data_IF_948488821981
#
_entry.id   IF_948488821981
#
_cell.length_a   1.000
_cell.length_b   1.000
_cell.length_c   1.000
_cell.angle_alpha   90.00
_cell.angle_beta   90.00
_cell.angle_gamma   90.00
#
_symmetry.space_group_name_H-M   'P 1'
#
loop_
_entity.id
_entity.type
_entity.pdbx_description
1 polymer ?
#
# COMPACT_ATOMS: atom_id res chain seq x y z
N UNK A 1 16.47 -77.83 16.17
CA UNK A 1 16.65 -76.56 14.99
C UNK A 1 15.16 -75.88 16.09
N UNK A 2 15.64 -74.54 16.34
CA UNK A 2 16.71 -73.71 16.28
C UNK A 2 16.07 -72.69 14.98
N UNK A 3 15.29 -71.74 15.24
CA UNK A 3 15.86 -70.77 15.82
C UNK A 3 14.38 -69.65 15.62
N UNK A 4 14.76 -68.65 16.45
CA UNK A 4 14.11 -67.42 16.99
C UNK A 4 13.89 -66.38 15.39
N UNK A 5 12.61 -65.94 15.55
CA UNK A 5 13.00 -64.50 14.48
C UNK A 5 12.87 -63.74 15.44
N UNK A 6 14.06 -62.61 15.60
CA UNK A 6 14.00 -61.23 16.39
C UNK A 6 13.24 -60.11 16.05
N UNK A 7 13.21 -59.41 17.08
CA UNK A 7 12.92 -57.95 17.11
C UNK A 7 13.89 -57.01 15.78
N UNK A 8 13.51 -56.11 14.93
CA UNK A 8 13.85 -54.80 15.04
C UNK A 8 13.31 -54.08 14.74
N UNK A 9 13.09 -52.85 15.60
CA UNK A 9 12.28 -51.83 15.43
C UNK A 9 13.36 -50.85 14.38
N UNK A 10 12.28 -50.56 13.20
CA UNK A 10 13.04 -49.52 12.34
C UNK A 10 12.31 -48.10 12.67
N UNK A 11 13.24 -46.99 13.61
CA UNK A 11 12.88 -45.72 13.65
C UNK A 11 12.84 -45.11 12.31
N UNK A 12 11.82 -44.81 11.44
CA UNK A 12 12.10 -43.84 10.50
C UNK A 12 12.33 -42.02 10.52
N UNK A 13 13.47 -41.58 10.57
CA UNK A 13 13.56 -40.18 10.93
C UNK A 13 12.83 -39.50 9.72
N UNK A 14 11.70 -38.73 9.83
CA UNK A 14 11.07 -37.63 8.91
C UNK A 14 12.36 -36.61 8.08
N UNK A 15 12.76 -36.51 7.04
CA UNK A 15 13.60 -35.14 6.76
C UNK A 15 12.68 -34.20 6.76
N UNK A 16 12.96 -32.94 7.38
CA UNK A 16 11.94 -31.91 7.13
C UNK A 16 12.95 -31.07 5.94
N UNK A 17 12.05 -30.76 5.01
CA UNK A 17 12.31 -30.28 3.91
C UNK A 17 12.52 -28.76 4.26
N UNK A 18 13.64 -28.24 4.31
CA UNK A 18 13.46 -26.20 4.56
C UNK A 18 13.80 -25.95 3.06
N UNK A 19 12.86 -25.48 2.66
CA UNK A 19 12.35 -24.72 1.49
C UNK A 19 13.31 -23.44 1.54
N UNK A 20 14.06 -23.17 0.61
CA UNK A 20 14.79 -22.11 0.57
C UNK A 20 13.83 -21.16 -0.52
N UNK A 21 13.44 -20.32 -0.32
CA UNK A 21 12.96 -19.18 -1.00
C UNK A 21 14.09 -18.15 -1.63
N UNK A 22 14.58 -18.62 -2.48
CA UNK A 22 15.55 -17.78 -3.02
C UNK A 22 14.70 -16.20 -3.48
N UNK A 23 15.25 -15.62 -2.87
CA UNK A 23 15.14 -13.91 -3.24
C UNK A 23 16.14 -14.03 -4.29
N UNK A 24 15.11 -13.43 -6.09
CA UNK A 24 15.99 -12.71 -6.72
C UNK A 24 15.74 -11.41 -6.48
N UNK A 25 17.01 -11.03 -6.95
CA UNK A 25 17.19 -9.31 -6.90
C UNK A 25 16.22 -8.80 -7.44
N UNK A 26 15.56 -7.61 -6.80
CA UNK A 26 14.69 -6.76 -8.12
C UNK A 26 15.24 -6.43 -8.83
N UNK A 27 14.67 -6.45 -10.63
CA UNK A 27 15.30 -5.81 -11.50
C UNK A 27 14.98 -4.25 -11.30
N UNK A 28 15.50 -3.74 -11.55
CA UNK A 28 15.38 -1.95 -11.29
C UNK A 28 14.21 -1.99 -12.50
N UNK A 29 13.34 -1.09 -12.56
CA UNK A 29 12.47 -0.93 -13.88
C UNK A 29 13.38 -0.08 -15.11
N UNK A 30 13.38 0.01 -16.11
CA UNK A 30 14.10 0.91 -16.77
C UNK A 30 13.14 2.39 -16.86
N UNK A 31 13.71 3.64 -16.69
CA UNK A 31 13.50 4.45 -16.92
C UNK A 31 12.03 5.00 -18.25
N UNK A 32 10.90 5.24 -17.43
CA UNK A 32 9.70 5.11 -18.39
C UNK A 32 8.89 3.73 -18.66
N UNK A 33 9.63 2.69 -17.23
CA UNK A 33 8.66 1.52 -17.15
C UNK A 33 7.34 1.95 -15.75
N UNK A 34 6.06 1.61 -16.28
CA UNK A 34 5.57 1.50 -15.46
C UNK A 34 5.81 0.80 -13.68
N UNK A 35 4.87 1.79 -12.72
CA UNK A 35 5.38 0.63 -11.38
C UNK A 35 4.58 -0.48 -11.45
N UNK A 36 5.51 -1.30 -10.82
CA UNK A 36 5.11 -2.75 -10.51
C UNK A 36 3.95 -2.89 -9.33
N UNK A 37 2.56 -3.14 -9.94
CA UNK A 37 1.57 -3.05 -9.22
C UNK A 37 1.41 -4.28 -8.05
N UNK A 38 2.40 -5.59 -8.64
CA UNK A 38 2.24 -6.64 -7.86
C UNK A 38 1.21 -8.21 -8.55
N UNK A 39 0.33 -8.56 -6.99
CA UNK A 39 -0.38 -9.19 -6.82
C UNK A 39 -0.81 -10.71 -7.89
N UNK A 40 -1.39 -11.39 -7.31
CA UNK A 40 -1.70 -12.66 -7.48
C UNK A 40 -2.17 -13.07 -8.88
N UNK A 41 -2.00 -13.53 -10.09
CA UNK A 41 -2.96 -13.21 -11.45
C UNK A 41 -4.06 -13.63 -11.38
N UNK A 42 -4.78 -13.61 -11.66
CA UNK A 42 -6.66 -13.95 -12.42
C UNK A 42 -6.93 -13.54 -13.49
N UNK A 43 -7.86 -15.02 -13.64
CA UNK A 43 -8.45 -14.58 -14.83
C UNK A 43 -9.72 -13.62 -14.93
N UNK A 44 -10.50 -13.38 -16.23
CA UNK A 44 -11.65 -12.25 -15.85
C UNK A 44 -12.65 -12.99 -16.59
N UNK A 45 -13.55 -12.39 -16.30
CA UNK A 45 -14.77 -12.47 -17.14
C UNK A 45 -15.57 -11.37 -17.39
N UNK A 46 -16.37 -11.56 -18.42
CA UNK A 46 -17.41 -10.55 -18.65
C UNK A 46 -18.84 -10.86 -19.01
N UNK A 47 -18.87 -11.75 -18.63
CA UNK A 47 -20.35 -12.46 -18.42
C UNK A 47 -20.49 -12.13 -16.93
N UNK A 48 -21.60 -10.92 -16.49
CA UNK A 48 -22.14 -10.92 -15.29
C UNK A 48 -22.93 -11.84 -14.67
N UNK A 49 -23.24 -12.71 -15.34
CA UNK A 49 -23.51 -14.41 -14.23
C UNK A 49 -22.74 -15.52 -14.22
N UNK A 50 -21.42 -15.13 -14.73
CA UNK A 50 -20.06 -16.13 -14.47
C UNK A 50 -19.23 -15.09 -14.17
N UNK A 51 -19.26 -13.87 -12.98
CA UNK A 51 -18.33 -13.01 -12.52
C UNK A 51 -17.11 -14.17 -12.39
N UNK A 52 -15.70 -14.05 -12.19
CA UNK A 52 -14.58 -14.36 -11.70
C UNK A 52 -14.47 -13.93 -10.29
N UNK A 53 -14.67 -15.15 -9.00
CA UNK A 53 -14.82 -14.95 -7.87
C UNK A 53 -12.93 -15.19 -7.41
N UNK A 54 -13.32 -14.27 -6.46
CA UNK A 54 -11.56 -13.30 -6.05
C UNK A 54 -11.96 -14.05 -4.37
N UNK A 55 -10.62 -13.78 -3.95
CA UNK A 55 -10.92 -13.79 -2.22
C UNK A 55 -10.36 -12.61 -1.56
N UNK A 56 -10.16 -12.30 -0.13
CA UNK A 56 -9.19 -11.31 0.34
C UNK A 56 -7.90 -11.12 -0.15
N UNK A 57 -7.20 -10.35 -0.51
CA UNK A 57 -5.87 -10.47 -1.16
C UNK A 57 -5.87 -9.39 -2.31
N UNK A 58 -4.53 -9.60 -2.93
CA UNK A 58 -3.82 -8.61 -4.18
C UNK A 58 -3.74 -9.27 -5.10
N UNK A 59 -4.35 -9.35 -6.29
CA UNK A 59 -5.02 -9.81 -7.66
C UNK A 59 -4.38 -8.97 -8.87
N UNK A 60 -3.95 -9.60 -9.83
CA UNK A 60 -3.38 -8.76 -10.99
C UNK A 60 -4.03 -9.43 -12.45
N UNK A 61 -4.58 -8.70 -13.16
CA UNK A 61 -4.86 -8.58 -14.32
C UNK A 61 -4.67 -7.32 -15.25
N UNK A 62 -5.43 -7.02 -16.22
CA UNK A 62 -4.46 -6.17 -17.42
C UNK A 62 -6.23 -5.94 -18.57
N UNK A 63 -6.17 -4.81 -18.93
CA UNK A 63 -6.94 -4.78 -19.95
C UNK A 63 -6.45 -4.56 -21.17
N UNK A 64 -6.71 -5.28 -22.04
CA UNK A 64 -6.54 -5.45 -23.73
C UNK A 64 -6.32 -4.42 -24.68
N UNK A 65 -5.54 -4.39 -25.04
CA UNK A 65 -5.35 -2.66 -26.27
C UNK A 65 -6.90 -2.75 -27.02
N UNK A 66 -7.79 -1.39 -27.05
CA UNK A 66 -8.86 -1.44 -27.20
C UNK A 66 -10.16 -2.34 -26.70
N UNK A 67 -9.90 -2.48 -25.48
CA UNK A 67 -10.58 -3.69 -25.03
C UNK A 67 -12.36 -3.07 -24.66
N UNK A 68 -13.15 -3.07 -24.71
CA UNK A 68 -14.33 -2.45 -24.29
C UNK A 68 -15.15 -3.01 -23.29
N UNK A 69 -14.84 -4.12 -23.02
CA UNK A 69 -15.71 -4.92 -22.03
C UNK A 69 -14.78 -4.34 -20.59
N UNK A 70 -16.27 -4.35 -19.53
CA UNK A 70 -16.02 -4.46 -18.07
C UNK A 70 -15.74 -6.02 -17.78
N UNK A 71 -14.93 -6.30 -16.92
CA UNK A 71 -14.07 -7.47 -15.86
C UNK A 71 -15.14 -7.77 -14.51
N UNK A 72 -16.23 -8.48 -14.84
CA UNK A 72 -16.72 -9.24 -13.91
C UNK A 72 -16.41 -9.77 -12.96
N UNK A 73 -16.41 -9.82 -11.64
CA UNK A 73 -15.58 -10.12 -10.64
C UNK A 73 -17.07 -10.74 -9.35
N UNK A 74 -16.44 -11.31 -8.71
CA UNK A 74 -17.61 -11.70 -7.10
C UNK A 74 -16.58 -11.76 -5.89
N UNK A 75 -17.13 -11.31 -4.60
CA UNK A 75 -17.06 -11.60 -3.47
C UNK A 75 -17.66 -12.79 -2.60
N UNK A 76 -17.40 -13.34 -2.26
CA UNK A 76 -18.31 -14.06 -1.08
C UNK A 76 -17.69 -13.43 0.11
N UNK A 77 -18.77 -12.71 1.44
CA UNK A 77 -18.19 -12.35 2.68
C UNK A 77 -17.98 -13.90 3.39
N UNK A 78 -16.90 -13.92 4.71
CA UNK A 78 -16.76 -14.47 5.13
C UNK A 78 -17.53 -14.48 6.81
N UNK A 79 -18.25 -13.60 6.61
CA UNK A 79 -18.88 -13.40 7.71
C UNK A 79 -20.30 -12.61 7.28
N UNK A 80 -21.20 -12.41 8.32
CA UNK A 80 -22.14 -11.44 8.22
C UNK A 80 -21.65 -9.90 8.74
N UNK A 81 -22.35 -8.95 8.72
CA UNK A 81 -22.38 -7.31 8.73
C UNK A 81 -21.00 -7.06 8.78
N UNK A 82 -19.87 -7.81 7.75
CA UNK A 82 -18.56 -7.02 7.36
C UNK A 82 -18.32 -6.25 6.66
N UNK A 83 -18.08 -5.45 6.32
CA UNK A 83 -17.54 -4.02 5.36
C UNK A 83 -16.18 -4.47 4.60
N UNK A 84 -16.96 -4.70 3.11
CA UNK A 84 -15.59 -5.42 2.00
C UNK A 84 -15.15 -3.98 1.25
N UNK A 85 -13.67 -3.76 1.73
CA UNK A 85 -13.01 -2.70 0.85
C UNK A 85 -12.44 -3.56 -0.45
N UNK A 86 -12.50 -2.66 -1.56
CA UNK A 86 -12.34 -2.99 -2.77
C UNK A 86 -11.67 -1.72 -3.43
N UNK A 87 -10.61 -2.16 -4.14
CA UNK A 87 -9.93 -1.05 -5.01
C UNK A 87 -9.52 -1.29 -6.47
N UNK A 88 -9.25 -0.73 -7.54
CA UNK A 88 -8.26 -1.36 -8.41
C UNK A 88 -7.48 -0.22 -8.93
N UNK A 89 -6.27 -0.22 -8.65
CA UNK A 89 -4.78 0.47 -8.89
C UNK A 89 -4.59 0.23 -10.48
N UNK A 90 -4.33 0.98 -11.32
CA UNK A 90 -3.81 0.55 -12.64
C UNK A 90 -2.45 1.62 -12.99
N UNK A 91 -1.71 1.07 -13.92
CA UNK A 91 -0.11 1.78 -14.66
C UNK A 91 -0.62 2.01 -16.11
N UNK A 92 -1.00 3.04 -16.32
CA UNK A 92 -1.13 3.49 -17.35
C UNK A 92 0.49 3.83 -18.57
N UNK A 93 0.32 3.53 -19.44
CA UNK A 93 1.17 3.67 -20.51
C UNK A 93 1.04 4.82 -21.51
N UNK A 94 -0.17 5.69 -21.67
CA UNK A 94 -0.65 6.31 -22.63
C UNK A 94 -1.97 7.46 -21.54
N UNK A 95 -1.49 8.62 -22.17
CA UNK A 95 -2.46 9.91 -21.29
C UNK A 95 -3.71 9.57 -21.49
N UNK A 96 -5.20 9.83 -21.14
CA UNK A 96 -6.42 9.65 -21.19
C UNK A 96 -7.34 8.29 -20.80
N UNK A 97 -6.30 7.29 -20.31
CA UNK A 97 -6.14 5.86 -19.94
C UNK A 97 -7.33 6.35 -18.58
N UNK A 98 -8.51 5.59 -18.24
CA UNK A 98 -9.32 5.55 -16.90
C UNK A 98 -9.80 4.44 -16.63
N UNK A 99 -9.91 4.07 -15.25
CA UNK A 99 -10.26 2.96 -14.62
C UNK A 99 -12.05 3.27 -13.53
N UNK A 100 -12.49 2.54 -13.72
CA UNK A 100 -14.10 2.77 -13.56
C UNK A 100 -14.38 1.19 -12.26
N UNK A 101 -14.25 1.08 -10.87
CA UNK A 101 -15.28 0.19 -9.83
C UNK A 101 -16.10 0.43 -9.82
N UNK A 102 -17.20 -0.60 -9.91
CA UNK A 102 -18.58 -0.39 -9.72
C UNK A 102 -18.91 -1.66 -8.67
N UNK A 103 -19.86 -1.39 -7.73
CA UNK A 103 -20.19 -2.75 -6.87
C UNK A 103 -21.52 -2.90 -6.80
N UNK A 104 -21.83 -3.93 -6.15
CA UNK A 104 -23.13 -4.45 -6.28
C UNK A 104 -23.38 -5.31 -5.29
N UNK A 105 -24.18 -5.26 -4.99
CA UNK A 105 -24.97 -6.34 -4.09
C UNK A 105 -25.54 -7.41 -4.51
N UNK A 106 -26.53 -8.15 -4.24
CA UNK A 106 -27.45 -9.29 -4.85
C UNK A 106 -28.41 -9.37 -5.81
N UNK A 107 -29.16 -8.46 -5.21
CA UNK A 107 -29.94 -7.81 -6.40
C UNK A 107 -29.98 -6.82 -7.46
N UNK A 108 -28.91 -6.57 -7.94
CA UNK A 108 -28.23 -5.66 -8.54
C UNK A 108 -28.61 -4.02 -7.99
N UNK A 109 -28.77 -4.35 -6.15
CA UNK A 109 -28.29 -2.78 -5.84
C UNK A 109 -26.72 -2.27 -5.85
N UNK A 110 -26.96 -1.38 -6.12
CA UNK A 110 -25.34 -0.14 -6.55
C UNK A 110 -25.35 -0.04 -4.97
N UNK A 111 -23.51 -0.50 -4.98
CA UNK A 111 -23.04 -0.17 -3.32
C UNK A 111 -22.05 1.11 -4.03
N UNK A 112 -21.84 1.53 -4.57
CA UNK A 112 -20.80 2.79 -5.04
C UNK A 112 -19.88 2.53 -6.21
N UNK A 113 -19.89 3.82 -6.63
CA UNK A 113 -19.22 4.12 -7.77
C UNK A 113 -18.16 5.22 -7.96
N UNK A 114 -16.65 4.33 -8.29
CA UNK A 114 -15.68 5.97 -8.22
C UNK A 114 -14.69 5.68 -9.48
N UNK A 115 -14.28 6.32 -9.87
CA UNK A 115 -13.31 6.69 -11.33
C UNK A 115 -12.31 7.06 -11.05
N UNK A 116 -10.65 7.17 -11.90
CA UNK A 116 -9.97 7.27 -11.80
C UNK A 116 -9.53 7.54 -13.29
N UNK A 117 -8.52 8.64 -13.54
CA UNK A 117 -7.63 8.84 -14.77
C UNK A 117 -6.41 9.37 -14.66
N UNK A 118 -5.38 9.04 -15.58
CA UNK A 118 -4.20 9.37 -15.58
C UNK A 118 -4.30 10.68 -15.86
N UNK A 119 -3.24 11.11 -15.07
CA UNK A 119 -2.98 12.62 -15.74
C UNK A 119 -1.84 12.78 -16.89
N UNK A 120 -2.34 14.06 -18.32
CA UNK A 120 -1.66 14.15 -18.87
C UNK A 120 -0.46 14.44 -18.98
N UNK A 121 -0.13 14.86 -18.35
CA UNK A 121 1.26 15.26 -17.83
C UNK A 121 2.08 14.22 -17.29
N UNK A 122 1.66 13.48 -16.50
CA UNK A 122 2.55 11.77 -16.26
C UNK A 122 1.86 11.08 -16.18
N UNK A 123 1.75 10.20 -17.31
CA UNK A 123 0.78 9.12 -17.67
C UNK A 123 1.21 7.70 -17.22
N UNK A 124 2.04 7.64 -17.09
CA UNK A 124 2.82 6.22 -16.70
C UNK A 124 2.39 6.15 -15.05
N UNK A 125 2.12 7.33 -14.13
CA UNK A 125 1.62 7.21 -12.58
C UNK A 125 0.68 6.15 -12.42
N UNK A 126 0.45 5.64 -11.67
CA UNK A 126 0.08 4.91 -11.06
C UNK A 126 -1.78 5.53 -10.71
N UNK A 127 -2.65 5.12 -10.95
CA UNK A 127 -4.10 5.75 -10.86
C UNK A 127 -5.17 4.61 -9.78
N UNK A 128 -5.52 4.92 -8.41
CA UNK A 128 -6.04 3.64 -8.10
C UNK A 128 -7.66 4.43 -7.34
N UNK A 129 -8.93 3.64 -7.76
CA UNK A 129 -9.65 4.12 -6.89
C UNK A 129 -10.02 2.78 -5.64
N UNK A 130 -11.07 3.03 -4.72
CA UNK A 130 -11.89 1.92 -3.70
C UNK A 130 -13.02 2.48 -3.20
N UNK A 131 -13.55 1.50 -2.88
CA UNK A 131 -14.60 1.48 -2.82
C UNK A 131 -14.97 0.70 -0.96
N UNK A 132 -15.49 1.22 0.14
CA UNK A 132 -16.11 0.93 0.82
C UNK A 132 -17.58 0.27 0.59
N UNK A 133 -17.50 -1.22 0.48
CA UNK A 133 -18.99 -1.66 0.50
C UNK A 133 -19.81 -1.99 1.74
N UNK A 134 -20.18 -1.88 2.47
CA UNK A 134 -20.51 -1.52 4.12
C UNK A 134 -22.26 -0.91 4.04
N UNK A 135 -22.18 -0.47 5.52
CA UNK A 135 -23.31 0.13 6.16
C UNK A 135 -23.53 1.86 5.72
N UNK A 136 -24.40 2.24 4.76
CA UNK A 136 -24.66 3.30 4.35
C UNK A 136 -24.43 4.15 5.50
N UNK A 137 -23.93 4.05 6.71
CA UNK A 137 -23.87 5.13 8.23
C UNK A 137 -23.61 4.05 9.00
N UNK A 138 -22.79 4.20 10.27
CA UNK A 138 -22.17 3.59 10.90
C UNK A 138 -23.02 2.68 11.77
N UNK A 139 -24.08 3.17 11.70
CA UNK A 139 -25.36 1.98 12.32
C UNK A 139 -26.10 1.76 11.45
N UNK A 140 -26.18 2.00 10.42
CA UNK A 140 -27.11 1.34 9.36
C UNK A 140 -26.77 -0.09 9.06
N UNK A 141 -27.34 -0.82 9.97
CA UNK A 141 -27.26 -2.39 10.03
C UNK A 141 -27.87 -3.15 9.04
N UNK A 142 -29.32 -2.22 8.28
CA UNK A 142 -30.11 -2.74 7.28
C UNK A 142 -29.73 -2.26 5.79
N UNK A 143 -28.75 -1.63 5.48
CA UNK A 143 -27.99 -1.52 4.55
C UNK A 143 -28.13 -3.20 3.48
N UNK A 144 -28.54 -3.14 2.34
CA UNK A 144 -28.32 -4.04 1.50
C UNK A 144 -27.36 -4.31 0.74
N UNK A 145 -26.48 -3.33 0.75
CA UNK A 145 -24.85 -3.44 0.28
C UNK A 145 -24.24 -4.33 1.21
N UNK A 146 -24.67 -3.90 3.14
CA UNK A 146 -23.74 -4.73 3.88
C UNK A 146 -24.31 -6.02 4.41
N UNK A 147 -25.48 -6.15 3.56
CA UNK A 147 -26.81 -7.82 4.21
C UNK A 147 -26.03 -8.25 2.81
N UNK A 148 -25.49 -8.19 1.84
CA UNK A 148 -25.23 -8.86 0.52
C UNK A 148 -24.11 -10.41 1.10
N UNK A 149 -24.38 -11.60 1.30
CA UNK A 149 -23.30 -12.62 1.60
C UNK A 149 -22.40 -12.80 0.32
N UNK A 150 -22.84 -12.30 -0.79
CA UNK A 150 -22.11 -11.89 -2.54
C UNK A 150 -22.11 -10.21 -2.70
N UNK A 151 -20.48 -10.24 -2.96
CA UNK A 151 -21.00 -8.97 -3.69
C UNK A 151 -20.42 -9.02 -5.06
N UNK A 152 -20.89 -8.41 -6.31
CA UNK A 152 -20.46 -8.54 -7.24
C UNK A 152 -19.74 -6.92 -7.93
N UNK A 153 -18.31 -7.07 -8.39
CA UNK A 153 -17.44 -5.73 -8.56
C UNK A 153 -17.28 -5.54 -10.08
N UNK A 154 -17.61 -4.66 -10.84
CA UNK A 154 -16.84 -4.62 -11.94
C UNK A 154 -16.00 -3.50 -12.59
N UNK A 155 -15.14 -3.93 -13.20
CA UNK A 155 -14.13 -3.18 -13.40
C UNK A 155 -13.85 -2.48 -14.74
N UNK A 156 -13.80 -1.61 -15.25
CA UNK A 156 -13.61 -1.24 -16.82
C UNK A 156 -13.21 0.16 -17.06
N UNK A 157 -12.95 0.33 -18.41
CA UNK A 157 -12.80 1.70 -19.11
C UNK A 157 -14.23 3.05 -18.26
N UNK A 158 -13.43 4.17 -18.01
CA UNK A 158 -14.51 5.45 -17.81
C UNK A 158 -15.87 5.42 -18.97
N UNK A 159 -15.18 5.21 -20.16
CA UNK A 159 -15.85 5.06 -21.05
C UNK A 159 -16.30 4.49 -21.65
N UNK A 160 -16.88 4.17 -22.84
CA UNK A 160 -17.61 2.54 -23.33
C UNK A 160 -16.82 1.83 -23.91
N UNK A 161 -15.51 2.62 -24.04
CA UNK A 161 -14.03 1.89 -25.18
C UNK A 161 -12.84 2.75 -24.75
N UNK A 162 -12.02 1.67 -24.55
CA UNK A 162 -10.51 2.18 -23.84
C UNK A 162 -10.02 2.90 -26.12
N UNK A 163 -9.78 3.98 -25.69
CA UNK A 163 -9.10 4.31 -27.11
C UNK A 163 -7.54 3.82 -27.07
N UNK A 164 -7.13 3.47 -25.95
CA UNK A 164 -5.59 3.28 -25.94
C UNK A 164 -5.22 1.96 -26.83
N UNK A 165 -3.64 1.83 -27.36
CA UNK A 165 -3.27 1.09 -28.31
C UNK A 165 -2.31 -0.06 -27.11
N UNK A 166 -2.00 0.39 -25.82
CA UNK A 166 -1.51 -0.27 -24.79
C UNK A 166 -2.45 -0.97 -23.91
N UNK A 167 -1.35 -2.21 -22.78
CA UNK A 167 -2.33 -3.20 -22.31
C UNK A 167 -2.25 -2.08 -21.28
N UNK A 168 -3.07 -2.41 -20.55
CA UNK A 168 -3.48 -1.70 -19.02
C UNK A 168 -3.18 -2.56 -18.02
N UNK A 169 -2.27 -2.62 -17.41
CA UNK A 169 -1.84 -3.66 -16.17
C UNK A 169 -2.43 -2.77 -15.00
N UNK A 170 -3.31 -3.93 -14.16
CA UNK A 170 -4.21 -2.97 -12.92
C UNK A 170 -3.93 -4.25 -11.67
N UNK A 171 -4.01 -4.09 -10.97
CA UNK A 171 -4.13 -5.09 -9.33
C UNK A 171 -5.81 -4.73 -8.86
N UNK A 172 -6.50 -5.63 -8.38
CA UNK A 172 -7.65 -5.64 -7.61
C UNK A 172 -7.47 -6.24 -6.02
N UNK A 173 -7.48 -5.13 -5.09
CA UNK A 173 -7.16 -5.37 -3.58
C UNK A 173 -8.45 -5.54 -3.21
N UNK A 174 -8.80 -6.83 -2.66
CA UNK A 174 -9.82 -7.09 -1.71
C UNK A 174 -9.60 -7.14 0.12
N UNK A 175 -10.13 -6.47 0.99
CA UNK A 175 -10.04 -6.78 2.31
C UNK A 175 -11.68 -6.87 2.86
N UNK A 176 -11.58 -7.40 4.00
CA UNK A 176 -12.79 -7.40 4.68
C UNK A 176 -12.44 -7.13 5.95
N UNK A 177 -13.50 -6.28 6.37
CA UNK A 177 -13.21 -5.44 8.04
C UNK A 177 -14.69 -6.03 8.62
N UNK A 178 -13.97 -6.74 9.72
CA UNK A 178 -15.07 -7.23 10.45
C UNK A 178 -15.91 -6.06 11.05
N UNK A 179 -17.32 -6.22 11.66
CA UNK A 179 -17.94 -5.22 12.51
C UNK A 179 -17.37 -4.92 13.57
N UNK A 180 -18.21 -3.25 13.94
CA UNK A 180 -17.83 -3.00 15.19
C UNK A 180 -18.54 -3.79 16.42
N UNK A 181 -17.92 -3.93 17.40
CA UNK A 181 -18.83 -4.34 18.50
C UNK A 181 -19.23 -3.14 19.15
N UNK A 182 -20.93 -4.03 19.48
CA UNK A 182 -21.88 -3.17 19.78
C UNK A 182 -22.25 -1.70 19.14
N UNK A 183 -22.29 -1.98 17.43
CA UNK A 183 -22.29 -1.22 16.59
C UNK A 183 -23.30 0.02 16.95
N UNK A 184 -24.25 -0.44 17.41
CA UNK A 184 -25.87 0.43 17.65
C UNK A 184 -25.30 1.70 18.66
N UNK A 185 -24.49 1.80 19.17
CA UNK A 185 -23.79 2.58 19.89
C UNK A 185 -22.17 3.08 19.85
N UNK A 186 -21.64 2.31 18.77
CA UNK A 186 -19.94 2.46 18.75
C UNK A 186 -19.53 3.58 17.98
N UNK A 187 -20.52 4.47 17.25
CA UNK A 187 -20.38 5.68 16.93
C UNK A 187 -20.55 6.46 17.77
N UNK A 188 -20.92 6.44 19.07
CA UNK A 188 -20.79 7.32 20.12
C UNK A 188 -19.76 7.88 20.71
N UNK A 189 -18.67 7.13 20.75
CA UNK A 189 -17.06 6.86 21.22
C UNK A 189 -16.04 7.28 19.80
N UNK A 190 -16.67 7.25 19.09
CA UNK A 190 -15.51 7.68 17.46
C UNK A 190 -15.63 8.86 17.56
N UNK A 191 -14.50 9.45 17.00
CA UNK A 191 -14.11 10.85 16.97
C UNK A 191 -14.83 10.98 15.11
N UNK A 192 -14.98 12.03 15.92
CA UNK A 192 -16.41 12.33 14.50
C UNK A 192 -15.44 12.40 13.28
N UNK A 193 -15.08 12.85 11.46
CA UNK A 193 -15.16 13.73 11.06
C UNK A 193 -14.54 14.96 11.09
N UNK A 194 -13.10 16.00 10.49
CA UNK A 194 -13.03 17.24 11.07
C UNK A 194 -14.08 17.88 10.04
N UNK A 195 -14.38 19.04 10.85
CA UNK A 195 -15.46 19.86 10.41
C UNK A 195 -14.92 20.72 9.24
N UNK A 196 -13.70 20.76 9.56
CA UNK A 196 -12.50 22.09 8.68
C UNK A 196 -11.48 20.92 8.25
N UNK A 197 -10.86 21.63 7.18
CA UNK A 197 -9.29 21.11 7.07
C UNK A 197 -8.63 21.08 8.12
N UNK A 198 -8.23 20.08 8.34
CA UNK A 198 -7.06 20.36 9.85
C UNK A 198 -6.49 21.58 9.50
N UNK A 199 -5.51 22.59 10.19
CA UNK A 199 -4.46 23.37 9.68
C UNK A 199 -3.38 22.86 9.66
N UNK A 200 -3.11 22.42 7.87
CA UNK A 200 -1.61 22.31 7.65
C UNK A 200 -0.63 22.14 8.63
N UNK A 201 -0.01 21.94 9.08
CA UNK A 201 1.22 22.09 9.32
C UNK A 201 2.33 20.47 8.75
N UNK A 202 3.06 21.84 7.63
CA UNK A 202 4.38 20.97 7.14
C UNK A 202 5.19 20.36 8.28
N UNK A 203 5.64 18.91 7.62
CA UNK A 203 6.39 18.44 8.58
C UNK A 203 7.72 19.11 9.29
N UNK A 204 7.80 18.91 10.13
CA UNK A 204 8.71 20.18 10.93
C UNK A 204 10.16 19.54 10.59
N UNK A 205 11.15 20.08 10.21
CA UNK A 205 12.48 19.35 9.80
C UNK A 205 12.82 18.46 11.04
N UNK A 206 12.99 17.45 9.99
CA UNK A 206 13.21 15.86 10.75
C UNK A 206 13.93 15.72 11.39
N UNK A 207 14.42 14.52 12.49
CA UNK A 207 16.20 13.87 11.95
C UNK A 207 16.40 13.87 10.72
N UNK A 208 17.77 13.86 10.85
CA UNK A 208 18.39 13.35 9.63
C UNK A 208 18.86 12.04 9.20
N UNK A 209 17.87 11.56 8.71
CA UNK A 209 17.98 10.18 8.40
C UNK A 209 18.93 9.45 7.62
N UNK A 210 19.67 10.20 6.34
CA UNK A 210 20.39 9.40 5.44
C UNK A 210 19.51 9.61 4.19
N UNK A 211 20.57 9.03 3.50
CA UNK A 211 19.81 8.37 2.17
C UNK A 211 18.47 7.53 1.84
N UNK A 212 17.92 7.32 1.38
CA UNK A 212 16.78 6.29 1.25
C UNK A 212 16.32 6.36 -0.49
N UNK A 213 16.64 4.68 -0.85
CA UNK A 213 16.26 4.69 -2.21
C UNK A 213 14.53 3.95 -2.76
N UNK A 214 14.00 4.95 -2.84
CA UNK A 214 12.64 4.69 -3.27
C UNK A 214 12.11 3.84 -4.30
N UNK A 215 11.05 2.76 -4.05
CA UNK A 215 10.97 2.04 -4.86
C UNK A 215 9.87 2.55 -6.04
N UNK A 216 10.04 1.54 -7.20
CA UNK A 216 9.06 1.51 -8.28
C UNK A 216 7.29 0.39 -8.05
N UNK A 217 7.33 0.04 -6.83
CA UNK A 217 6.69 -0.91 -6.05
C UNK A 217 5.61 -0.42 -5.06
N UNK A 218 4.52 -0.44 -5.03
CA UNK A 218 4.26 -0.19 -3.60
C UNK A 218 4.67 -1.38 -2.71
N UNK A 219 4.58 -2.59 -3.23
CA UNK A 219 5.28 -3.97 -1.92
C UNK A 219 6.68 -3.91 -1.20
N UNK A 220 7.34 -3.15 -2.55
CA UNK A 220 8.92 -2.53 -2.09
C UNK A 220 9.34 -1.54 -1.89
N UNK A 221 8.55 -0.52 -1.45
CA UNK A 221 8.55 0.94 -1.20
C UNK A 221 9.07 0.53 0.46
N UNK A 222 9.98 1.24 0.68
CA UNK A 222 10.44 1.33 1.75
C UNK A 222 10.38 2.27 3.07
N UNK A 223 9.82 1.77 4.20
CA UNK A 223 9.52 2.05 5.12
C UNK A 223 9.89 3.08 5.73
N UNK A 224 9.16 4.60 6.17
CA UNK A 224 9.95 6.03 6.69
C UNK A 224 9.10 5.78 8.25
N UNK A 225 10.02 6.43 8.69
CA UNK A 225 9.94 6.55 9.91
C UNK A 225 9.82 8.19 9.74
N UNK A 226 9.07 8.72 10.76
CA UNK A 226 9.11 10.43 10.79
C UNK A 226 10.43 11.10 11.06
N UNK A 227 11.26 11.77 9.98
CA UNK A 227 11.82 12.43 9.64
C UNK A 227 12.81 12.77 8.04
N UNK A 228 13.59 13.43 8.00
CA UNK A 228 14.42 14.01 6.61
C UNK A 228 15.12 12.92 5.99
N UNK A 229 14.84 12.35 4.90
CA UNK A 229 15.72 11.50 3.63
C UNK A 229 16.45 12.13 2.49
N UNK A 230 17.38 12.12 2.21
CA UNK A 230 18.13 12.16 1.08
C UNK A 230 17.52 11.03 -0.12
N UNK A 231 17.00 11.57 -1.34
CA UNK A 231 16.84 10.68 -2.33
C UNK A 231 17.30 11.53 -3.35
N UNK A 232 16.74 10.04 -4.50
CA UNK A 232 16.83 10.67 -5.84
C UNK A 232 15.24 10.18 -6.89
N UNK A 233 15.34 10.74 -7.70
CA UNK A 233 14.15 10.06 -9.27
C UNK A 233 14.34 10.61 -9.96
N UNK A 234 14.63 9.72 -11.24
CA UNK A 234 15.10 9.80 -13.17
C UNK A 234 13.30 10.59 -13.52
N UNK A 235 14.10 11.03 -14.21
CA UNK A 235 12.82 11.49 -15.21
C UNK A 235 12.11 9.90 -16.15
N UNK A 236 11.06 10.45 -16.24
CA UNK A 236 10.21 8.85 -16.50
C UNK A 236 9.60 8.13 -15.46
N UNK A 237 10.09 8.64 -14.05
CA UNK A 237 10.06 7.15 -12.97
C UNK A 237 9.11 7.95 -11.54
N UNK A 238 8.40 6.81 -11.55
CA UNK A 238 7.56 7.53 -9.85
C UNK A 238 8.23 6.80 -9.10
N UNK A 239 8.52 7.35 -7.89
CA UNK A 239 9.03 6.86 -6.25
C UNK A 239 8.61 6.75 -5.03
N UNK A 240 8.20 5.21 -4.78
CA UNK A 240 7.01 5.21 -3.62
C UNK A 240 8.10 5.17 -2.43
N UNK A 241 7.41 5.65 -1.23
CA UNK A 241 8.23 5.56 0.00
C UNK A 241 6.83 5.45 0.99
N UNK A 242 6.73 4.30 1.77
CA UNK A 242 6.02 3.70 2.62
C UNK A 242 5.66 4.90 3.97
N UNK A 243 4.68 5.05 4.47
CA UNK A 243 4.19 5.75 6.07
C UNK A 243 3.70 5.21 6.72
N UNK A 244 3.75 4.24 7.60
CA UNK A 244 2.86 4.24 8.98
C UNK A 244 1.92 4.68 9.41
N UNK A 245 0.60 4.80 9.22
CA UNK A 245 -0.08 5.73 9.81
C UNK A 245 -1.25 4.69 11.13
N UNK A 246 -1.03 4.83 12.04
CA UNK A 246 -2.74 4.44 13.05
C UNK A 246 -3.96 5.07 13.22
N UNK A 247 -4.78 4.74 13.80
CA UNK A 247 -5.87 5.56 14.15
C UNK A 247 -5.56 6.99 14.95
N UNK A 248 -6.15 7.82 14.17
CA UNK A 248 -6.00 9.12 15.06
C UNK A 248 -4.92 9.98 14.61
N UNK A 249 -3.73 9.36 13.74
CA UNK A 249 -2.72 10.23 12.69
C UNK A 249 -2.82 11.12 11.91
N UNK A 250 -2.10 11.50 11.49
CA UNK A 250 -2.20 12.59 10.08
C UNK A 250 -0.53 11.78 9.13
N UNK A 251 -0.58 12.37 8.08
CA UNK A 251 0.48 12.02 7.11
C UNK A 251 0.75 13.62 6.81
N UNK A 252 1.92 14.10 7.06
CA UNK A 252 2.41 14.92 6.78
C UNK A 252 4.02 14.71 5.73
N UNK A 253 3.96 15.17 4.30
CA UNK A 253 5.22 14.88 3.67
C UNK A 253 5.79 16.41 3.25
N UNK A 254 6.80 16.53 2.86
CA UNK A 254 7.31 17.59 2.44
C UNK A 254 8.24 17.43 1.32
N UNK A 255 8.75 17.97 0.20
CA UNK A 255 9.99 17.67 -0.40
C UNK A 255 10.59 18.78 -1.36
N UNK A 256 11.78 18.99 -0.75
CA UNK A 256 12.99 19.95 -0.87
C UNK A 256 13.76 19.52 -2.57
N UNK A 257 13.70 20.45 -2.80
CA UNK A 257 15.24 20.30 -4.43
C UNK A 257 15.88 21.84 -4.29
N UNK A 258 16.72 21.42 -4.46
CA UNK A 258 17.88 22.62 -3.85
C UNK A 258 18.05 23.49 -5.50
N UNK A 259 18.17 24.57 -5.58
CA UNK A 259 18.29 25.54 -6.54
C UNK A 259 19.20 25.41 -7.47
N UNK A 260 18.94 24.91 -8.59
CA UNK A 260 20.22 24.79 -9.44
C UNK A 260 21.02 26.12 -10.04
N UNK A 261 21.89 26.30 -10.25
CA UNK A 261 22.77 27.28 -10.74
C UNK A 261 22.20 27.53 -12.40
N UNK A 262 22.35 28.75 -12.84
CA UNK A 262 21.63 28.97 -14.32
C UNK A 262 22.59 28.23 -14.99
N UNK A 263 24.23 27.99 -14.90
CA UNK A 263 24.51 27.03 -15.70
C UNK A 263 24.15 26.13 -15.60
N UNK A 264 23.98 25.37 -14.55
CA UNK A 264 23.96 23.78 -14.49
C UNK A 264 22.30 23.57 -14.64
N UNK A 265 21.65 24.42 -14.47
CA UNK A 265 20.34 24.19 -15.53
C UNK A 265 20.32 24.20 -16.40
N UNK A 266 20.73 25.55 -17.46
CA UNK A 266 21.16 25.42 -18.86
C UNK A 266 22.07 23.80 -19.44
N UNK A 267 22.98 23.33 -18.65
CA UNK A 267 23.51 22.21 -18.60
C UNK A 267 23.10 20.87 -18.72
N UNK A 268 21.95 20.58 -17.44
CA UNK A 268 21.66 19.33 -17.54
C UNK A 268 20.39 19.57 -17.99
N UNK A 269 19.35 20.57 -18.19
CA UNK A 269 18.03 20.60 -19.14
C UNK A 269 17.47 21.77 -19.84
N UNK A 270 18.65 22.65 -20.21
CA UNK A 270 18.75 23.32 -21.36
C UNK A 270 17.68 24.82 -20.32
N UNK A 271 16.24 24.98 -20.74
CA UNK A 271 15.49 26.23 -20.72
C UNK A 271 15.16 26.25 -19.39
N UNK A 272 14.30 25.01 -18.81
CA UNK A 272 13.87 24.68 -17.57
C UNK A 272 13.81 23.29 -17.44
N UNK A 273 14.09 23.30 -15.55
CA UNK A 273 14.50 21.45 -15.43
C UNK A 273 12.85 21.61 -15.53
N UNK A 274 12.32 19.86 -15.10
CA UNK A 274 11.31 19.39 -15.14
C UNK A 274 10.41 19.30 -14.01
N UNK A 275 9.14 19.29 -14.06
CA UNK A 275 8.07 19.07 -13.24
C UNK A 275 8.28 17.82 -12.21
N UNK A 276 8.56 17.97 -11.01
CA UNK A 276 8.19 17.26 -10.43
C UNK A 276 6.66 17.28 -9.80
N UNK A 277 6.07 15.94 -8.79
CA UNK A 277 4.78 15.91 -8.51
C UNK A 277 5.06 15.01 -7.39
N UNK A 278 4.35 15.72 -5.83
CA UNK A 278 4.47 15.06 -4.80
C UNK A 278 3.35 14.57 -4.35
N UNK A 279 2.69 13.36 -4.36
CA UNK A 279 1.17 12.44 -4.28
C UNK A 279 1.19 11.95 -2.79
N UNK A 280 0.21 11.05 -2.47
CA UNK A 280 -0.14 10.06 -1.43
C UNK A 280 -0.65 9.10 -1.77
N UNK A 281 -0.90 7.78 -1.87
CA UNK A 281 -1.89 6.53 -2.21
C UNK A 281 -2.01 6.41 -0.29
N UNK A 282 -3.34 5.84 -0.22
CA UNK A 282 -4.10 5.21 0.58
C UNK A 282 -3.36 3.67 1.30
N UNK A 283 -4.21 3.14 2.34
CA UNK A 283 -3.69 1.48 2.01
C UNK A 283 -4.67 0.29 1.12
N UNK A 284 -5.48 0.95 0.82
CA UNK A 284 -6.36 0.87 -0.47
C UNK A 284 -5.37 1.08 -2.39
N UNK A 285 -4.36 1.54 -2.28
CA UNK A 285 -3.55 1.84 -3.18
C UNK A 285 -4.53 3.07 -4.24
N UNK A 286 -5.39 3.92 -3.53
CA UNK A 286 -5.73 4.65 -4.38
C UNK A 286 -4.84 6.14 -4.31
N UNK A 287 -4.65 6.73 -5.05
CA UNK A 287 -4.39 8.31 -5.21
C UNK A 287 -5.69 9.22 -4.32
N UNK A 288 -4.87 10.38 -3.33
CA UNK A 288 -5.57 11.10 -2.67
C UNK A 288 -4.99 12.78 -2.68
N UNK A 289 -6.10 13.24 -3.23
CA UNK A 289 -5.94 14.92 -3.07
C UNK A 289 -5.03 15.04 -1.63
N UNK A 290 -4.44 16.14 -1.72
CA UNK A 290 -4.04 16.46 -0.08
C UNK A 290 -5.08 17.44 0.47
N UNK A 291 -5.52 16.78 1.97
CA UNK A 291 -6.31 17.04 2.68
C UNK A 291 -6.56 19.06 3.26
N UNK A 292 -5.39 20.09 2.33
CA UNK A 292 -4.73 20.65 2.98
C UNK A 292 -5.03 21.69 1.60
N UNK A 293 -5.58 22.64 1.94
CA UNK A 293 -6.01 23.94 1.15
C UNK A 293 -5.05 24.70 0.09
N UNK A 294 -3.61 24.79 1.31
CA UNK A 294 -2.58 25.77 0.61
C UNK A 294 -1.17 25.08 0.20
N UNK A 295 -1.42 23.75 -0.37
CA UNK A 295 -0.25 22.49 0.03
C UNK A 295 0.28 22.90 -1.69
N UNK A 296 1.56 23.00 -1.86
CA UNK A 296 2.08 23.15 -3.31
C UNK A 296 2.82 21.64 -3.46
N UNK A 297 1.74 20.80 -4.29
CA UNK A 297 1.91 19.54 -4.89
C UNK A 297 3.08 19.26 -6.08
N UNK A 298 3.28 20.39 -6.92
CA UNK A 298 3.91 20.32 -8.15
C UNK A 298 4.62 21.62 -8.20
N UNK A 299 5.66 21.36 -9.21
CA UNK A 299 6.58 22.65 -9.41
C UNK A 299 7.66 21.95 -10.18
N UNK A 300 8.25 23.02 -11.20
CA UNK A 300 9.61 23.29 -11.84
C UNK A 300 11.03 22.83 -11.24
N UNK A 301 11.85 21.60 -11.18
CA UNK A 301 12.93 22.26 -10.75
C UNK A 301 13.87 24.23 -11.74
N UNK A 302 14.60 24.27 -10.67
CA UNK A 302 14.99 25.91 -11.48
C UNK A 302 16.25 26.25 -10.62
N UNK A 303 16.23 27.78 -10.97
CA UNK A 303 17.22 28.74 -10.37
C UNK A 303 17.04 29.08 -8.51
N UNK A 304 15.89 28.81 -8.38
CA UNK A 304 15.33 28.66 -7.24
C UNK A 304 14.62 27.44 -6.92
N UNK A 305 14.92 26.96 -5.52
CA UNK A 305 14.39 25.83 -4.35
C UNK A 305 12.88 25.43 -4.55
N UNK A 306 12.82 24.61 -5.23
CA UNK A 306 11.41 24.26 -5.01
C UNK A 306 11.48 23.51 -3.88
N UNK A 307 10.25 23.84 -2.63
CA UNK A 307 9.56 23.50 -1.73
C UNK A 307 7.99 22.66 -2.78
N UNK A 308 7.94 21.81 -2.69
CA UNK A 308 6.82 20.74 -2.11
C UNK A 308 6.25 20.52 -1.36
N UNK A 309 4.57 20.65 -0.85
CA UNK A 309 4.11 19.99 0.22
C UNK A 309 2.77 19.39 0.20
N UNK A 310 2.64 18.13 1.04
CA UNK A 310 0.79 16.94 0.98
C UNK A 310 0.50 17.21 2.20
N UNK A 311 -0.46 16.69 2.32
CA UNK A 311 -0.98 15.27 3.55
C UNK A 311 -2.20 15.12 3.81
N UNK A 312 -2.72 13.83 4.30
CA UNK A 312 -3.58 13.11 4.70
C UNK A 312 -4.01 13.04 6.43
N UNK A 313 -5.50 12.95 6.58
CA UNK A 313 -6.50 12.72 7.59
C UNK A 313 -6.68 13.80 8.55
N UNK A 314 -6.59 13.41 9.42
CA UNK A 314 -6.07 12.51 10.52
C UNK A 314 -7.12 10.90 10.23
N UNK A 315 -6.65 9.40 10.53
CA UNK A 315 -7.29 8.82 9.94
C UNK A 315 -8.39 8.38 11.27
N UNK A 316 -9.57 8.46 10.73
CA UNK A 316 -10.74 8.58 11.73
C UNK A 316 -11.84 7.08 10.65
N UNK A 317 -12.47 6.27 11.61
CA UNK A 317 -13.03 5.81 11.22
C UNK A 317 -14.80 6.21 10.40
N UNK A 318 -15.03 7.23 11.27
CA UNK A 318 -16.14 7.78 10.40
C UNK A 318 -15.89 8.75 8.70
N UNK A 319 -14.51 9.08 8.88
CA UNK A 319 -14.40 9.57 7.55
C UNK A 319 -14.59 9.15 6.23
N UNK A 320 -15.16 7.66 6.46
CA UNK A 320 -16.06 7.23 4.79
C UNK A 320 -17.31 7.63 4.82
N UNK A 321 -17.99 8.28 6.04
CA UNK A 321 -19.28 8.60 5.82
C UNK A 321 -19.30 10.36 5.76
N UNK A 322 -18.19 10.68 5.29
CA UNK A 322 -18.15 12.01 5.46
C UNK A 322 -17.46 12.54 4.02
N UNK A 323 -17.33 11.73 3.01
CA UNK A 323 -16.79 12.03 1.22
C UNK A 323 -15.21 11.61 1.24
N UNK A 324 -14.40 11.60 2.64
CA UNK A 324 -12.89 11.71 2.81
C UNK A 324 -12.27 10.18 3.02
N UNK A 325 -11.17 10.16 2.38
CA UNK A 325 -10.46 8.95 2.19
C UNK A 325 -9.38 8.48 3.06
N UNK A 326 -9.15 9.19 4.09
CA UNK A 326 -8.34 8.59 5.12
C UNK A 326 -9.24 8.12 5.98
N UNK A 327 -9.94 6.36 5.84
CA UNK A 327 -10.59 6.39 7.12
C UNK A 327 -9.76 4.51 7.45
N UNK A 328 -8.60 4.61 7.04
CA UNK A 328 -8.55 3.22 6.92
C UNK A 328 -6.51 2.96 7.68
N UNK A 329 -6.24 2.52 8.81
CA UNK A 329 -4.79 2.62 9.51
C UNK A 329 -4.50 1.22 8.57
N UNK A 330 -2.71 1.68 8.16
CA UNK A 330 -1.98 1.25 8.03
C UNK A 330 -0.92 1.72 7.03
N UNK A 331 -0.06 1.22 5.54
CA UNK A 331 1.01 2.08 5.14
C UNK A 331 0.13 3.11 4.21
N UNK A 332 0.21 4.26 4.31
CA UNK A 332 0.61 5.18 3.19
C UNK A 332 1.29 5.46 2.16
N UNK A 333 1.34 5.94 0.76
CA UNK A 333 2.48 5.89 0.32
C UNK A 333 2.57 7.36 0.04
N UNK A 334 3.82 8.11 0.06
CA UNK A 334 4.38 9.08 -0.56
C UNK A 334 4.67 8.85 -1.89
N UNK A 335 4.09 9.09 -2.94
CA UNK A 335 5.30 9.32 -4.36
C UNK A 335 5.20 10.25 -5.15
N UNK A 336 6.74 10.45 -5.81
CA UNK A 336 8.05 11.22 -6.00
C UNK A 336 7.51 11.22 -7.56
N UNK A 337 7.26 11.84 -8.53
CA UNK A 337 7.16 11.57 -9.74
C UNK A 337 7.66 12.56 -10.84
N UNK A 338 8.38 12.33 -11.97
CA UNK A 338 8.98 13.47 -12.49
C UNK A 338 8.63 12.52 -14.34
N UNK A 339 7.77 13.50 -14.86
CA UNK A 339 7.53 12.72 -16.28
C UNK A 339 8.66 12.87 -17.01
N UNK A 340 8.82 12.25 -17.75
CA UNK A 340 10.01 12.03 -19.05
C UNK A 340 9.79 13.46 -19.95
N UNK A 341 10.75 13.49 -20.80
CA UNK A 341 10.68 15.01 -21.42
C UNK A 341 11.42 14.41 -22.52
N UNK A 342 9.94 14.16 -23.00
CA UNK A 342 9.76 13.19 -24.82
C UNK A 342 10.84 14.28 -25.66
N UNK A 343 10.55 15.65 -25.72
CA UNK A 343 11.14 16.40 -26.54
C UNK A 343 12.78 16.48 -26.75
N UNK A 344 13.37 16.22 -25.59
CA UNK A 344 14.80 16.25 -25.38
C UNK A 344 16.02 15.11 -26.01
N UNK A 345 17.07 15.66 -26.93
CA UNK A 345 17.80 15.04 -27.19
C UNK A 345 19.01 14.72 -26.24
N UNK A 346 18.92 15.08 -24.68
CA UNK A 346 19.29 14.68 -23.34
C UNK A 346 18.61 13.17 -23.21
N UNK A 347 19.47 12.27 -22.51
CA UNK A 347 18.48 11.39 -21.31
C UNK A 347 17.83 11.66 -20.42
N UNK A 348 17.23 11.01 -19.72
CA UNK A 348 16.33 10.40 -18.09
C UNK A 348 17.82 11.57 -17.22
N UNK A 349 17.32 12.69 -16.94
CA UNK A 349 18.13 13.07 -15.64
C UNK A 349 17.60 12.97 -14.61
N UNK A 350 18.45 12.64 -13.38
CA UNK A 350 18.22 12.51 -12.20
C UNK A 350 18.54 13.54 -11.42
N UNK A 351 17.23 14.22 -10.57
CA UNK A 351 16.84 14.93 -9.25
C UNK A 351 17.05 14.22 -8.50
N UNK A 352 18.09 15.19 -7.95
CA UNK A 352 18.15 15.26 -6.11
C UNK A 352 17.35 15.72 -5.14
N UNK A 353 16.69 15.01 -3.97
CA UNK A 353 15.64 15.95 -3.39
C UNK A 353 15.71 15.30 -1.84
N UNK A 354 15.41 16.23 -0.98
CA UNK A 354 15.35 16.01 0.64
C UNK A 354 13.68 15.71 0.75
N UNK A 355 12.94 14.50 1.30
CA UNK A 355 11.99 14.06 1.34
C UNK A 355 11.58 13.91 3.24
N UNK A 356 11.05 14.90 3.32
CA UNK A 356 10.74 14.70 4.88
C UNK A 356 9.15 14.54 4.86
N UNK A 357 9.23 13.14 6.29
CA UNK A 357 8.05 12.94 6.16
C UNK A 357 7.79 12.56 8.03
N UNK A 358 6.31 13.04 7.84
CA UNK A 358 5.62 13.21 10.10
C UNK A 358 4.72 12.46 9.78
N UNK A 359 4.77 11.63 10.79
CA UNK A 359 3.31 10.88 11.37
C UNK A 359 3.00 11.71 12.63
N UNK A 360 1.92 12.51 12.56
CA UNK A 360 1.99 13.62 13.38
C UNK A 360 0.46 13.06 14.20
N UNK A 361 0.27 13.55 15.55
CA UNK A 361 -0.63 12.95 16.18
C UNK A 361 -0.31 11.69 17.33
N UNK A 362 -1.43 11.81 18.41
CA UNK A 362 -1.02 10.80 19.23
C UNK A 362 -2.05 9.51 18.09
N UNK A 363 -1.60 7.88 18.47
CA UNK A 363 -2.42 7.30 18.23
C UNK A 363 -3.71 6.98 19.34
N UNK A 364 -4.68 7.25 19.00
CA UNK A 364 -6.01 7.55 19.59
C UNK A 364 -7.48 6.95 18.41
N UNK A 365 -8.29 7.15 19.14
CA UNK A 365 -9.92 6.63 18.11
C UNK A 365 -9.74 5.13 17.46
N UNK A 366 -9.41 4.55 17.97
CA UNK A 366 -9.31 3.52 17.38
C UNK A 366 -10.81 2.98 17.86
N UNK A 367 -11.32 2.01 16.44
CA UNK A 367 -12.93 1.54 16.97
C UNK A 367 -12.43 0.22 17.26
N UNK A 368 -13.76 -0.04 18.36
CA UNK A 368 -13.90 -1.25 19.16
C UNK A 368 -14.24 -2.38 18.31
N UNK A 369 -13.42 -3.64 17.66
CA UNK A 369 -13.92 -3.93 16.49
C UNK A 369 -14.23 -5.63 17.31
N UNK A 370 -15.48 -6.55 16.89
CA UNK A 370 -15.64 -7.65 17.12
C UNK A 370 -14.27 -8.71 17.38
N UNK A 371 -13.36 -8.74 16.21
CA UNK A 371 -12.23 -9.61 16.23
C UNK A 371 -10.82 -8.72 16.70
N UNK A 372 -9.89 -8.96 17.22
CA UNK A 372 -8.97 -8.23 17.68
C UNK A 372 -8.40 -7.92 16.42
N UNK A 373 -7.88 -8.43 15.13
CA UNK A 373 -7.52 -8.46 13.49
C UNK A 373 -8.80 -8.31 12.93
N UNK A 374 -9.18 -7.00 12.80
CA UNK A 374 -10.26 -6.76 12.30
C UNK A 374 -10.30 -6.61 10.67
N UNK A 375 -9.24 -6.92 10.08
CA UNK A 375 -9.01 -6.92 8.35
C UNK A 375 -8.80 -8.25 8.10
N UNK A 376 -9.01 -8.76 7.33
CA UNK A 376 -8.93 -10.17 6.32
C UNK A 376 -8.17 -9.73 5.05
N UNK A 377 -7.06 -9.56 5.20
CA UNK A 377 -5.84 -9.07 3.76
C UNK A 377 -5.77 -10.36 3.00
N UNK A 378 -5.72 -11.12 3.16
CA UNK A 378 -5.74 -12.38 2.18
C UNK A 378 -5.92 -13.98 2.77
N UNK A 379 -6.13 -15.15 2.04
CA UNK A 379 -6.91 -16.24 2.37
C UNK A 379 -6.40 -16.58 3.89
N UNK A 380 -7.53 -16.34 4.81
CA UNK A 380 -7.47 -16.97 5.87
C UNK A 380 -6.27 -15.80 6.80
N UNK A 381 -5.88 -14.72 6.15
CA UNK A 381 -4.87 -13.78 6.77
C UNK A 381 -5.30 -12.61 7.53
N UNK A 382 -5.50 -12.51 9.00
CA UNK A 382 -6.08 -10.96 9.66
C UNK A 382 -5.25 -10.04 9.97
N UNK A 383 -5.16 -9.09 10.27
CA UNK A 383 -4.24 -7.62 10.50
C UNK A 383 -5.16 -7.11 10.92
N UNK A 384 -4.37 -6.02 11.81
CA UNK A 384 -4.64 -4.73 12.55
C UNK A 384 -4.79 -3.72 11.79
N UNK A 385 -4.14 -3.67 10.36
CA UNK A 385 -4.57 -3.17 9.92
C UNK A 385 -4.81 -2.89 8.21
N UNK A 386 -5.36 -2.47 7.34
CA UNK A 386 -5.77 -3.00 6.05
C UNK A 386 -4.60 -2.90 5.06
N UNK A 387 -3.52 -2.21 5.19
CA UNK A 387 -1.96 -3.05 4.20
C UNK A 387 -1.95 -4.13 4.73
N UNK A 388 -2.20 -4.56 5.45
CA UNK A 388 -1.70 -6.39 6.28
C UNK A 388 -0.32 -6.37 6.55
N UNK A 389 0.39 -5.17 6.68
CA UNK A 389 1.67 -4.96 6.85
C UNK A 389 1.64 -4.99 8.54
N UNK A 390 2.85 -5.28 9.31
CA UNK A 390 2.87 -5.26 10.65
C UNK A 390 3.31 -3.56 11.15
N UNK A 391 2.79 -3.17 11.94
CA UNK A 391 3.18 -1.46 12.49
C UNK A 391 4.62 -1.76 12.83
N UNK A 392 5.27 -0.34 12.50
CA UNK A 392 6.47 -0.54 13.01
C UNK A 392 7.21 -0.70 14.20
N UNK A 393 7.97 -1.03 14.55
CA UNK A 393 8.75 -0.92 16.16
C UNK A 393 8.98 0.22 16.14
N UNK A 394 8.54 0.73 17.44
CA UNK A 394 9.55 2.23 18.16
C UNK A 394 10.90 2.14 17.95
N UNK A 395 10.84 3.61 17.14
CA UNK A 395 12.34 3.92 17.20
C UNK A 395 13.08 3.78 18.89
N UNK A 396 14.41 3.32 18.46
CA UNK A 396 14.87 2.48 19.89
C UNK A 396 15.14 1.07 20.62
N UNK A 397 13.56 0.09 20.08
CA UNK A 397 13.60 -0.81 20.34
C UNK A 397 14.91 -1.55 20.00
N UNK A 398 15.44 -1.68 18.96
CA UNK A 398 16.27 -2.36 18.13
C UNK A 398 17.75 -2.91 18.65
N UNK A 399 18.05 -2.89 20.46
CA UNK A 399 18.81 -3.66 21.04
C UNK A 399 18.29 -4.86 21.62
N UNK A 400 17.34 -5.16 22.25
CA UNK A 400 17.00 -5.70 22.97
C UNK A 400 15.75 -7.06 22.42
N UNK A 401 14.94 -6.73 21.45
CA UNK A 401 14.00 -7.67 21.01
C UNK A 401 14.43 -8.14 19.23
N UNK A 402 13.57 -9.80 20.48
CA UNK A 402 13.80 -10.90 18.51
C UNK A 402 15.25 -11.36 18.62
N UNK A 403 16.26 -10.72 18.21
CA UNK A 403 18.02 -11.36 18.14
C UNK A 403 19.04 -12.51 19.48
N UNK A 404 18.05 -11.54 20.57
CA UNK A 404 19.08 -12.61 22.21
C UNK A 404 18.31 -13.80 22.20
N UNK A 405 16.98 -13.47 21.91
CA UNK A 405 16.70 -14.37 22.59
C UNK A 405 16.71 -15.71 22.32
N UNK A 406 17.19 -16.54 20.80
CA UNK A 406 17.77 -17.01 20.31
C UNK A 406 19.68 -17.36 20.73
N UNK A 407 20.16 -16.39 21.00
CA UNK A 407 21.44 -16.46 21.16
C UNK A 407 21.75 -16.76 22.79
N UNK A 408 21.07 -16.68 23.73
CA UNK A 408 21.38 -17.10 25.01
C UNK A 408 20.87 -18.69 25.23
N UNK A 409 19.91 -18.80 24.17
CA UNK A 409 20.06 -20.52 24.34
C UNK A 409 21.23 -21.18 23.52
N UNK A 410 21.90 -20.80 23.00
CA UNK A 410 23.14 -21.27 22.42
C UNK A 410 24.11 -21.16 23.24
N UNK A 411 24.23 -20.15 23.73
CA UNK A 411 25.49 -19.85 24.70
C UNK A 411 25.40 -21.04 25.88
N UNK A 412 24.01 -20.76 26.63
CA UNK A 412 24.30 -22.06 27.92
C UNK A 412 24.24 -23.62 27.28
N UNK A 413 24.13 -23.60 25.93
CA UNK A 413 24.01 -25.17 25.82
C UNK A 413 25.38 -25.50 25.40
N UNK A 414 26.51 -24.67 25.31
CA UNK A 414 27.55 -24.76 24.54
C UNK A 414 28.61 -24.77 26.16
N UNK A 415 27.97 -23.70 27.11
CA UNK A 415 28.75 -23.77 28.23
C UNK A 415 28.02 -25.22 28.96
N UNK A 416 27.53 -25.82 29.03
CA UNK A 416 27.01 -27.17 29.64
C UNK A 416 27.75 -28.19 28.90
N UNK A 417 27.98 -27.97 27.45
CA UNK A 417 28.86 -29.29 27.18
C UNK A 417 30.34 -29.28 27.12
N UNK A 418 30.99 -27.90 27.50
CA UNK A 418 32.65 -27.57 27.79
C UNK A 418 32.45 -27.71 29.44
N UNK A 419 31.61 -27.73 30.78
CA UNK A 419 31.29 -28.33 31.52
C UNK A 419 31.36 -29.71 31.32
N UNK A 420 30.39 -30.56 30.71
CA UNK A 420 30.29 -32.44 30.77
C UNK A 420 31.54 -32.50 30.00
N UNK A 421 32.47 -31.91 28.92
CA UNK A 421 33.44 -32.39 27.92
C UNK A 421 34.90 -32.52 29.01
N UNK A 422 34.87 -31.76 29.86
CA UNK A 422 36.03 -31.39 31.22
C UNK A 422 35.82 -31.78 32.47
N UNK A 423 34.33 -32.36 32.64
CA UNK A 423 34.08 -33.47 33.43
C UNK A 423 34.23 -35.05 33.27
N UNK A 424 34.72 -35.28 31.81
CA UNK A 424 34.73 -36.25 31.24
C UNK A 424 36.06 -36.74 30.91
N UNK A 425 37.06 -35.94 30.92
CA UNK A 425 38.23 -35.58 30.98
C UNK A 425 39.18 -35.70 32.37
N UNK A 426 38.42 -35.65 33.14
CA UNK A 426 39.24 -35.46 34.28
C UNK A 426 38.56 -36.65 35.35
N UNK A 427 38.12 -38.05 34.73
CA UNK A 427 37.40 -39.46 35.24
C UNK A 427 38.79 -40.09 34.39
N UNK A 428 40.56 -40.48 35.28
CA UNK A 428 41.50 -41.58 35.32
C UNK A 428 40.78 -42.55 34.47
#
# INVERSE_FOLDING_TARGET
>A
MIVIPGSVVRRTAALALVGMVALAPAASADPGDPVDLGGTPVGTSTDDRKPTVVEAGLWSTKFEPGEAFVHELAYERTARFTSVHTSVTATPLSSGESIKLEAFGLNGTSCGSETASADYAAPFTAIGVDLEVGPDGATDLNSDCLRADRLRFTVGPSSTTRESKTELPMTIKVVEESPLKDADTAVDTLPAPPETEASFRAPADGDDRGTVEGATSFDEAPLLNSGTYDSTVTEGEQRLYRVHLEWGQTLAAALHVDALSESDLEQKFGISGPTVYLGVYNPMRRDLDSAYSDSDVEGSVDDTALDLDTGVGPVRYLNRYDDQNTYLPGDYYVSVVVPEETASERGPAEIEFALTVEAQGDIAGAPTYAEDQPFLVGDGKRSEVASGNPAPEPDGAGWLSARHVSGLGIGLAGLVCLALGALRLRRP
#
